data_IF_920459163386
#
_entry.id   IF_920459163386
#
_cell.length_a   1.000
_cell.length_b   1.000
_cell.length_c   1.000
_cell.angle_alpha   90.00
_cell.angle_beta   90.00
_cell.angle_gamma   90.00
#
_symmetry.space_group_name_H-M   'P 1'
#
loop_
_entity.id
_entity.type
_entity.pdbx_description
1 polymer ?
#
# COMPACT_ATOMS: atom_id res chain seq x y z
N UNK A 1 23.36 7.98 -3.50
CA UNK A 1 22.69 8.40 -4.90
C UNK A 1 21.95 7.40 -4.73
N UNK A 2 20.47 7.29 -4.30
CA UNK A 2 19.44 6.48 -4.03
C UNK A 2 18.59 6.66 -5.30
N UNK A 3 18.72 5.45 -6.39
CA UNK A 3 17.80 5.69 -7.32
C UNK A 3 16.40 5.80 -7.25
N UNK A 4 15.78 6.51 -7.58
CA UNK A 4 14.26 6.33 -7.20
C UNK A 4 13.79 6.03 -8.33
N UNK A 5 12.92 4.83 -8.14
CA UNK A 5 12.70 3.75 -9.25
C UNK A 5 11.33 4.21 -9.62
N UNK A 6 10.98 5.01 -10.68
CA UNK A 6 10.59 5.89 -11.03
C UNK A 6 8.73 5.40 -11.45
N UNK A 7 8.22 4.11 -11.09
CA UNK A 7 6.83 3.89 -10.96
C UNK A 7 6.72 2.74 -9.85
N UNK A 8 6.85 2.41 -8.91
CA UNK A 8 6.43 1.74 -7.82
C UNK A 8 4.80 1.02 -8.25
N UNK A 9 4.24 2.19 -8.82
CA UNK A 9 2.96 2.14 -9.29
C UNK A 9 2.25 0.83 -10.35
N UNK A 10 3.12 0.84 -11.07
CA UNK A 10 2.79 -0.18 -12.35
C UNK A 10 2.56 -1.55 -11.40
N UNK A 11 3.77 -1.91 -10.80
CA UNK A 11 3.59 -3.16 -10.15
C UNK A 11 2.99 -3.61 -9.00
N UNK A 12 2.21 -2.43 -8.30
CA UNK A 12 1.31 -2.29 -7.30
C UNK A 12 -0.13 -2.39 -8.48
N UNK A 13 -0.64 -1.70 -9.48
CA UNK A 13 -1.70 -2.51 -10.55
C UNK A 13 -1.73 -3.60 -10.85
N UNK A 14 -0.38 -4.03 -11.45
CA UNK A 14 -0.06 -5.40 -11.99
C UNK A 14 -0.43 -6.66 -10.74
N UNK A 15 0.00 -6.50 -9.55
CA UNK A 15 -0.34 -7.11 -8.47
C UNK A 15 -1.69 -7.30 -8.28
N UNK A 16 -2.15 -5.82 -8.20
CA UNK A 16 -3.70 -5.33 -8.38
C UNK A 16 -4.62 -6.73 -8.90
N UNK A 17 -4.54 -6.72 -10.32
CA UNK A 17 -4.99 -7.56 -11.13
C UNK A 17 -4.60 -9.19 -10.82
N UNK A 18 -3.12 -9.40 -10.65
CA UNK A 18 -2.92 -11.40 -10.71
C UNK A 18 -4.12 -11.68 -9.68
N UNK A 19 -4.10 -10.95 -8.15
CA UNK A 19 -4.45 -11.93 -7.42
C UNK A 19 -6.40 -11.73 -7.35
N UNK A 20 -7.15 -10.68 -8.03
CA UNK A 20 -8.32 -11.42 -8.49
C UNK A 20 -8.46 -12.07 -9.58
N UNK A 21 -7.17 -12.53 -10.23
CA UNK A 21 -7.54 -13.70 -11.24
C UNK A 21 -7.33 -14.95 -10.35
N UNK A 22 -6.01 -15.15 -9.47
CA UNK A 22 -6.46 -16.39 -8.55
C UNK A 22 -6.97 -16.67 -7.82
N UNK A 23 -8.26 -15.43 -7.10
CA UNK A 23 -9.11 -15.38 -6.59
C UNK A 23 -10.36 -16.33 -7.08
N UNK A 24 -10.63 -15.81 -8.44
CA UNK A 24 -11.68 -16.40 -9.40
C UNK A 24 -11.50 -18.05 -9.30
N UNK A 25 -10.49 -18.78 -9.47
CA UNK A 25 -10.33 -20.67 -9.36
C UNK A 25 -10.68 -20.95 -8.16
N UNK A 26 -10.34 -20.33 -7.07
CA UNK A 26 -10.78 -20.99 -5.61
C UNK A 26 -12.16 -20.52 -5.24
N UNK A 27 -13.16 -19.81 -5.61
CA UNK A 27 -14.54 -19.62 -5.96
C UNK A 27 -14.88 -20.42 -6.42
N UNK A 28 -14.90 -21.05 -7.53
CA UNK A 28 -15.02 -22.08 -8.03
C UNK A 28 -14.56 -23.63 -7.89
N UNK A 29 -13.29 -23.60 -6.95
CA UNK A 29 -13.38 -25.64 -6.71
C UNK A 29 -13.67 -25.34 -5.42
N UNK A 30 -14.13 -24.39 -4.31
CA UNK A 30 -15.03 -24.54 -3.01
C UNK A 30 -16.20 -24.99 -4.01
N UNK A 31 -17.08 -24.54 -4.51
CA UNK A 31 -18.37 -24.50 -5.15
C UNK A 31 -18.71 -26.00 -5.57
N UNK A 32 -17.47 -26.64 -6.21
CA UNK A 32 -17.69 -28.08 -6.23
C UNK A 32 -16.69 -29.28 -5.00
N UNK A 33 -16.79 -28.52 -4.11
CA UNK A 33 -16.65 -29.28 -2.74
C UNK A 33 -17.53 -30.43 -2.33
N UNK A 34 -18.71 -30.22 -2.29
CA UNK A 34 -19.46 -30.67 -1.55
C UNK A 34 -20.11 -32.30 -2.53
N UNK A 35 -19.19 -32.21 -4.04
CA UNK A 35 -19.38 -33.30 -4.68
C UNK A 35 -17.91 -34.14 -4.96
N UNK A 36 -16.68 -33.40 -4.35
CA UNK A 36 -15.19 -33.82 -4.57
C UNK A 36 -15.15 -34.25 -3.32
N UNK A 37 -15.74 -34.06 -2.40
CA UNK A 37 -15.21 -34.34 -0.94
C UNK A 37 -14.33 -35.76 -0.62
N UNK A 38 -15.11 -36.69 -1.21
CA UNK A 38 -14.99 -38.25 -1.48
C UNK A 38 -13.31 -38.54 -1.87
N UNK A 39 -12.72 -37.76 -2.74
CA UNK A 39 -10.85 -37.85 -2.98
C UNK A 39 -10.08 -37.37 -2.06
N UNK A 40 -9.39 -38.91 -1.71
CA UNK A 40 -8.13 -38.08 -0.93
C UNK A 40 -7.23 -36.81 -1.56
N UNK A 41 -7.05 -36.82 -3.40
CA UNK A 41 -6.66 -35.64 -3.56
C UNK A 41 -6.97 -34.08 -3.54
N UNK A 42 -8.28 -34.02 -2.94
CA UNK A 42 -8.85 -32.63 -2.75
C UNK A 42 -8.15 -31.61 -1.80
N UNK A 43 -7.64 -32.41 -0.31
CA UNK A 43 -7.11 -31.41 0.37
C UNK A 43 -5.69 -31.11 0.34
N UNK A 44 -4.94 -31.95 -0.32
CA UNK A 44 -3.63 -31.13 -1.04
C UNK A 44 -3.34 -30.27 -1.86
N UNK A 45 -4.47 -30.35 -3.09
CA UNK A 45 -4.53 -29.19 -3.94
C UNK A 45 -5.38 -27.91 -3.97
N UNK A 46 -6.39 -28.08 -2.43
CA UNK A 46 -6.79 -26.72 -2.03
C UNK A 46 -5.92 -26.24 -1.33
N UNK A 47 -4.68 -26.89 -0.68
CA UNK A 47 -3.75 -26.38 0.24
C UNK A 47 -2.82 -25.64 -0.66
N UNK A 48 -2.48 -26.25 -1.67
CA UNK A 48 -1.32 -25.51 -2.55
C UNK A 48 -2.10 -24.24 -3.39
N UNK A 49 -3.25 -24.35 -3.32
CA UNK A 49 -4.23 -23.04 -4.58
C UNK A 49 -4.52 -21.95 -3.17
N UNK A 50 -4.39 -22.42 -1.92
CA UNK A 50 -4.62 -21.06 -1.30
C UNK A 50 -3.42 -20.30 -0.31
N UNK A 51 -2.51 -21.33 -0.58
CA UNK A 51 -1.18 -21.07 -0.71
C UNK A 51 -0.64 -20.00 -1.30
N UNK A 52 -0.52 -20.19 -2.70
CA UNK A 52 -0.83 -19.39 -3.42
C UNK A 52 -1.32 -18.29 -3.57
N UNK A 53 -2.65 -18.52 -3.25
CA UNK A 53 -3.53 -17.38 -3.17
C UNK A 53 -2.91 -16.11 -1.91
N UNK A 54 -2.75 -16.94 -1.10
CA UNK A 54 -1.93 -15.90 0.68
C UNK A 54 -0.76 -15.46 0.00
N UNK A 55 0.17 -16.00 -0.96
CA UNK A 55 1.79 -15.25 -1.52
C UNK A 55 1.08 -14.06 -2.08
N UNK A 56 0.12 -14.02 -3.21
CA UNK A 56 -0.24 -13.22 -3.32
C UNK A 56 -0.55 -11.73 -2.90
N UNK A 57 -1.55 -12.42 -2.08
CA UNK A 57 -1.89 -11.18 -0.73
C UNK A 57 -0.49 -10.64 0.16
N UNK A 58 0.58 -11.39 0.31
CA UNK A 58 1.28 -10.52 1.01
C UNK A 58 2.05 -9.59 0.31
N UNK A 59 2.29 -10.14 -0.70
CA UNK A 59 2.94 -9.39 -2.00
C UNK A 59 2.12 -8.03 -2.43
N UNK A 60 0.53 -8.11 -2.46
CA UNK A 60 -0.14 -6.60 -2.13
C UNK A 60 -0.01 -5.85 -0.82
N UNK A 61 -0.14 -6.78 -0.11
CA UNK A 61 -0.29 -5.66 1.14
C UNK A 61 1.81 -4.99 1.24
N UNK A 62 2.78 -5.56 0.47
CA UNK A 62 3.61 -5.08 1.32
C UNK A 62 4.03 -3.52 0.12
N UNK A 63 3.04 -3.64 -1.16
CA UNK A 63 2.99 -3.37 -2.44
C UNK A 63 2.18 -1.88 -1.76
N UNK A 64 1.52 -2.11 -0.61
CA UNK A 64 0.73 -1.02 0.18
C UNK A 64 1.16 -0.20 0.61
N UNK A 65 2.13 -0.71 1.71
CA UNK A 65 2.64 -0.27 2.82
C UNK A 65 4.37 0.40 2.28
N UNK A 66 4.15 0.07 1.01
CA UNK A 66 5.34 1.20 0.14
C UNK A 66 5.08 1.99 -0.19
N UNK A 67 3.86 2.14 -0.90
CA UNK A 67 2.72 3.68 -1.40
C UNK A 67 2.48 4.24 0.10
N UNK A 68 1.86 3.83 1.04
CA UNK A 68 2.05 4.54 2.23
C UNK A 68 3.28 5.16 2.86
N UNK A 69 4.19 4.67 2.70
CA UNK A 69 5.98 5.43 2.61
C UNK A 69 5.85 6.10 1.83
N UNK A 70 5.66 6.54 0.22
CA UNK A 70 5.63 6.96 -0.33
C UNK A 70 5.06 8.54 -0.37
N UNK A 71 4.23 8.47 0.09
CA UNK A 71 3.12 9.33 0.41
C UNK A 71 3.22 10.15 1.51
N UNK A 72 3.46 9.27 3.01
CA UNK A 72 4.30 9.90 3.92
C UNK A 72 5.41 10.63 3.42
N UNK A 73 5.63 12.05 4.09
CA UNK A 73 6.28 12.96 3.80
C UNK A 73 7.66 12.44 4.89
N UNK A 74 8.99 12.68 4.64
CA UNK A 74 10.40 12.35 5.30
C UNK A 74 10.67 12.71 6.37
N UNK A 75 9.31 14.17 6.90
CA UNK A 75 9.40 14.75 8.00
C UNK A 75 8.44 14.89 9.05
N UNK A 76 7.25 13.86 8.67
CA UNK A 76 6.66 13.74 9.62
C UNK A 76 6.08 11.76 9.09
N UNK A 77 6.91 11.34 8.79
CA UNK A 77 6.17 10.01 7.92
C UNK A 77 5.88 8.56 8.49
N UNK A 78 6.71 8.75 9.58
CA UNK A 78 5.99 7.59 10.89
C UNK A 78 4.61 8.15 11.21
N UNK A 79 4.24 9.04 11.54
CA UNK A 79 3.36 9.42 12.11
C UNK A 79 1.83 8.71 11.00
N UNK A 80 2.00 9.52 9.55
CA UNK A 80 1.57 9.51 8.09
C UNK A 80 1.43 7.96 8.65
N UNK A 81 2.22 7.44 8.01
CA UNK A 81 2.39 5.83 7.71
C UNK A 81 1.42 4.81 8.57
N UNK A 82 1.55 5.03 10.16
CA UNK A 82 1.13 4.51 11.22
C UNK A 82 -0.54 5.13 11.20
N UNK A 83 -0.89 5.80 11.39
CA UNK A 83 -2.13 6.65 10.57
C UNK A 83 -2.64 5.90 9.82
N UNK A 84 -2.10 5.95 8.57
CA UNK A 84 -2.50 4.92 7.13
C UNK A 84 -2.92 3.70 7.45
N UNK A 85 -1.95 3.05 8.40
CA UNK A 85 -2.30 1.68 8.99
C UNK A 85 -3.27 1.11 10.05
N UNK A 86 -3.48 1.93 10.74
CA UNK A 86 -4.43 1.98 11.44
C UNK A 86 -5.95 2.24 10.54
N UNK A 87 -6.02 3.14 9.81
CA UNK A 87 -6.96 2.92 8.66
C UNK A 87 -7.19 1.66 8.05
N UNK A 88 -6.11 1.39 7.70
CA UNK A 88 -6.41 -0.04 6.86
C UNK A 88 -6.43 -1.14 7.92
N UNK A 89 -6.15 -1.28 9.25
CA UNK A 89 -6.91 -2.37 10.30
C UNK A 89 -8.60 -1.86 10.46
N UNK A 90 -8.67 -0.43 10.87
CA UNK A 90 -10.48 -0.38 10.77
C UNK A 90 -11.54 -0.32 9.40
N UNK A 91 -10.77 -0.21 8.79
CA UNK A 91 -11.13 -0.69 7.22
C UNK A 91 -11.67 -1.97 7.30
N UNK A 92 -10.66 -2.79 7.39
CA UNK A 92 -11.01 -4.43 7.38
C UNK A 92 -11.81 -5.09 8.85
N UNK A 93 -11.93 -4.12 9.81
CA UNK A 93 -12.47 -4.54 10.51
C UNK A 93 -14.07 -4.03 10.19
N UNK A 94 -14.44 -3.31 9.71
CA UNK A 94 -15.74 -2.56 9.38
C UNK A 94 -15.88 -3.92 7.86
N UNK A 95 -15.69 -3.55 7.25
CA UNK A 95 -15.68 -4.62 6.03
C UNK A 95 -16.05 -5.98 6.69
N UNK A 96 -15.41 -6.72 8.00
CA UNK A 96 -15.90 -8.35 8.35
C UNK A 96 -17.16 -7.72 8.88
N UNK A 97 -17.62 -6.31 9.68
CA UNK A 97 -19.11 -6.71 9.89
C UNK A 97 -19.89 -6.10 9.53
N UNK A 98 -19.68 -5.74 8.23
CA UNK A 98 -20.49 -5.03 7.05
C UNK A 98 -21.34 -6.45 6.13
N UNK A 99 -19.95 -7.50 5.60
CA UNK A 99 -20.07 -8.56 5.37
C UNK A 99 -21.20 -9.89 6.29
N UNK A 100 -21.15 -9.58 7.17
CA UNK A 100 -21.57 -10.79 8.62
C UNK A 100 -22.77 -9.92 8.63
N UNK A 101 -22.94 -8.99 8.48
CA UNK A 101 -24.83 -8.43 8.68
C UNK A 101 -25.59 -8.68 7.59
N UNK A 102 -24.74 -8.87 5.80
CA UNK A 102 -25.25 -8.74 4.60
C UNK A 102 -25.66 -10.00 4.78
N UNK A 103 -24.72 -10.84 5.29
CA UNK A 103 -24.97 -12.65 4.81
C UNK A 103 -26.29 -13.27 5.98
N UNK A 104 -26.62 -12.11 6.93
CA UNK A 104 -28.05 -12.49 7.42
C UNK A 104 -28.98 -12.60 6.88
N UNK A 105 -29.00 -11.48 6.02
CA UNK A 105 -29.95 -11.33 4.75
C UNK A 105 -30.46 -12.29 3.42
N UNK A 106 -29.03 -12.79 3.34
CA UNK A 106 -28.60 -13.65 2.46
C UNK A 106 -29.35 -15.19 2.04
N UNK A 107 -29.91 -15.75 1.31
CA UNK A 107 -30.63 -17.32 1.09
C UNK A 107 -29.07 -18.20 1.29
N UNK A 108 -29.01 -19.16 2.07
CA UNK A 108 -28.14 -19.78 2.42
C UNK A 108 -27.34 -20.58 1.55
N UNK A 109 -28.03 -21.25 0.59
CA UNK A 109 -27.73 -22.20 -0.47
C UNK A 109 -26.75 -21.06 -1.17
N UNK A 110 -26.47 -20.19 -1.60
CA UNK A 110 -26.30 -19.11 -2.52
C UNK A 110 -24.95 -18.14 -1.78
N UNK A 111 -25.61 -18.29 -0.69
CA UNK A 111 -24.75 -17.19 -0.24
C UNK A 111 -23.25 -16.32 -0.59
N UNK A 112 -22.54 -17.75 -0.16
CA UNK A 112 -21.01 -17.48 -0.99
C UNK A 112 -20.93 -17.14 -2.26
N UNK A 113 -21.57 -17.61 -2.82
CA UNK A 113 -21.33 -17.17 -4.57
C UNK A 113 -22.10 -15.71 -4.70
N UNK A 114 -22.72 -15.26 -4.03
CA UNK A 114 -23.18 -14.13 -4.10
C UNK A 114 -22.62 -12.97 -3.45
N UNK A 115 -22.12 -13.26 -2.35
CA UNK A 115 -21.20 -12.30 -1.56
C UNK A 115 -19.83 -12.20 -2.55
N UNK A 116 -19.66 -13.34 -3.08
CA UNK A 116 -18.07 -13.46 -3.66
C UNK A 116 -18.39 -12.36 -4.82
N UNK A 117 -19.39 -12.55 -5.84
CA UNK A 117 -19.77 -11.64 -6.96
C UNK A 117 -19.92 -10.28 -6.62
N UNK A 118 -20.68 -10.26 -5.69
CA UNK A 118 -20.62 -8.39 -5.42
C UNK A 118 -19.48 -7.81 -5.29
N UNK A 119 -18.35 -9.05 -4.13
CA UNK A 119 -17.00 -8.11 -3.85
C UNK A 119 -16.29 -8.59 -5.12
N UNK A 120 -16.42 -9.45 -6.18
CA UNK A 120 -15.51 -9.61 -7.26
C UNK A 120 -15.95 -8.12 -8.01
N UNK A 121 -17.46 -7.55 -8.09
CA UNK A 121 -17.56 -6.01 -8.75
C UNK A 121 -17.05 -5.19 -8.60
N UNK A 122 -17.32 -4.55 -6.76
CA UNK A 122 -16.90 -3.73 -6.09
C UNK A 122 -15.23 -3.33 -6.14
N UNK A 123 -14.63 -4.21 -6.20
CA UNK A 123 -13.11 -4.50 -6.42
C UNK A 123 -12.86 -4.36 -7.66
N UNK A 124 -13.69 -4.54 -8.46
CA UNK A 124 -13.13 -4.19 -10.10
C UNK A 124 -13.72 -2.55 -10.23
N UNK A 125 -14.49 -2.12 -9.35
CA UNK A 125 -15.01 -0.56 -9.99
C UNK A 125 -13.95 0.29 -8.99
N UNK A 126 -13.69 -0.10 -7.35
CA UNK A 126 -12.19 0.55 -6.83
C UNK A 126 -11.22 0.52 -7.33
N UNK A 127 -11.02 -0.26 -8.38
CA UNK A 127 -9.30 -0.74 -8.49
C UNK A 127 -9.59 0.49 -9.58
N UNK A 128 -10.87 0.37 -10.63
CA UNK A 128 -10.80 1.53 -12.00
C UNK A 128 -10.58 3.23 -11.35
N UNK A 129 -11.06 3.12 -10.20
CA UNK A 129 -10.97 4.48 -9.39
C UNK A 129 -9.43 4.79 -8.85
N UNK A 130 -9.36 3.72 -8.48
CA UNK A 130 -7.72 3.66 -7.58
C UNK A 130 -6.60 4.03 -8.61
N UNK A 131 -6.60 3.62 -9.93
CA UNK A 131 -5.58 3.98 -10.83
C UNK A 131 -5.64 5.26 -11.18
N UNK A 132 -6.90 6.02 -11.48
CA UNK A 132 -7.38 7.19 -12.05
C UNK A 132 -6.21 8.01 -10.61
N UNK A 133 -7.09 7.70 -9.64
CA UNK A 133 -6.51 8.87 -8.51
C UNK A 133 -4.60 8.42 -8.12
N UNK A 134 -4.30 7.39 -8.72
CA UNK A 134 -2.92 7.28 -8.49
C UNK A 134 -2.27 7.73 -9.94
N UNK A 135 -2.55 7.66 -11.24
CA UNK A 135 -2.27 8.50 -12.23
C UNK A 135 -2.35 9.65 -12.06
N UNK A 136 -3.37 10.42 -11.11
CA UNK A 136 -3.55 11.98 -11.00
C UNK A 136 -2.06 12.54 -10.18
N UNK A 137 -2.03 11.64 -8.92
CA UNK A 137 -1.21 11.75 -7.57
C UNK A 137 0.70 11.70 -8.53
N UNK A 138 0.56 11.05 -9.66
CA UNK A 138 2.08 11.03 -9.72
C UNK A 138 2.43 11.82 -11.14
N UNK A 139 1.37 12.53 -11.52
CA UNK A 139 1.85 13.73 -12.61
C UNK A 139 1.68 15.07 -11.66
N UNK A 140 1.54 15.23 -10.29
CA UNK A 140 1.96 16.50 -9.07
C UNK A 140 3.94 16.22 -9.30
N UNK A 141 4.42 16.82 -10.00
CA UNK A 141 5.68 16.64 -9.71
C UNK A 141 6.31 16.61 -8.27
N UNK A 142 7.39 16.18 -8.19
CA UNK A 142 8.00 15.69 -6.68
C UNK A 142 8.69 17.27 -5.71
N UNK A 143 8.47 18.22 -6.63
CA UNK A 143 9.10 19.69 -5.79
C UNK A 143 7.58 20.38 -5.56
N UNK A 144 6.35 20.38 -5.74
CA UNK A 144 5.60 20.88 -4.91
C UNK A 144 5.12 20.08 -3.56
N UNK A 145 5.80 18.99 -3.30
CA UNK A 145 5.61 18.21 -2.26
C UNK A 145 6.42 18.73 -0.48
N UNK A 146 7.11 19.95 -1.04
CA UNK A 146 7.90 20.13 0.01
C UNK A 146 7.57 20.99 0.17
N UNK A 147 7.13 21.75 1.08
CA UNK A 147 6.53 23.01 1.44
C UNK A 147 7.89 23.54 1.94
N UNK A 148 9.07 23.44 2.71
CA UNK A 148 10.31 23.81 2.63
C UNK A 148 11.10 23.91 1.71
N UNK A 149 11.60 24.48 1.23
CA UNK A 149 13.38 24.80 0.22
C UNK A 149 14.66 23.96 1.32
N UNK A 150 14.95 23.13 1.01
CA UNK A 150 16.54 22.92 1.83
C UNK A 150 16.84 23.65 1.99
N UNK A 151 16.74 24.20 3.19
CA UNK A 151 17.88 24.82 4.28
C UNK A 151 19.15 24.49 4.52
N UNK A 152 19.71 23.62 3.62
CA UNK A 152 20.76 22.72 3.75
C UNK A 152 22.04 23.64 3.30
N UNK A 153 22.08 24.54 2.54
CA UNK A 153 23.31 25.60 1.99
C UNK A 153 23.00 26.66 2.68
N UNK A 154 22.30 27.62 3.36
CA UNK A 154 22.39 28.29 4.05
C UNK A 154 23.28 28.23 5.50
N UNK A 155 22.51 27.03 5.60
CA UNK A 155 23.00 26.70 7.52
C UNK A 155 24.83 26.90 7.33
N UNK A 156 24.98 26.24 6.19
CA UNK A 156 26.20 25.70 6.13
C UNK A 156 27.00 27.03 5.94
N UNK A 157 26.50 28.16 5.17
CA UNK A 157 27.29 28.98 4.40
C UNK A 157 26.96 29.91 6.43
N UNK A 158 26.69 30.27 6.26
CA UNK A 158 26.02 31.02 7.92
C UNK A 158 27.16 30.78 9.19
N UNK A 159 27.31 29.48 9.20
CA UNK A 159 28.28 28.85 10.06
C UNK A 159 29.34 28.87 9.58
N UNK A 160 29.80 28.65 8.07
CA UNK A 160 31.23 29.43 7.94
C UNK A 160 31.56 30.52 7.72
N UNK A 161 31.00 31.50 7.49
CA UNK A 161 31.07 32.74 7.59
C UNK A 161 30.91 33.10 9.32
N UNK A 162 30.74 32.55 10.19
CA UNK A 162 30.44 33.01 11.03
C UNK A 162 31.90 32.41 11.66
N UNK A 163 32.49 31.33 11.09
CA UNK A 163 33.37 30.67 12.31
C UNK A 163 34.78 31.35 11.54
N UNK A 164 34.54 32.18 10.11
CA UNK A 164 35.56 33.15 9.58
C UNK A 164 35.80 34.44 10.16
N UNK A 165 34.24 34.65 10.28
CA UNK A 165 34.60 36.07 11.68
C UNK A 165 35.32 36.07 12.86
N UNK A 166 35.59 34.82 13.40
CA UNK A 166 35.71 34.50 15.05
C UNK A 166 37.78 34.44 15.06
N UNK A 167 37.90 34.00 13.83
CA UNK A 167 39.27 33.78 13.49
C UNK A 167 39.83 35.22 12.60
N UNK A 168 39.36 36.10 12.16
CA UNK A 168 39.83 37.24 11.72
C UNK A 168 39.88 37.96 12.80
N UNK A 169 38.94 38.08 13.98
CA UNK A 169 38.86 39.11 15.24
C UNK A 169 40.29 38.14 16.36
N UNK A 170 40.00 37.31 16.60
CA UNK A 170 41.30 36.55 17.05
C UNK A 170 42.41 36.73 16.57
N UNK A 171 43.20 37.01 15.35
CA UNK A 171 44.14 37.06 14.77
C UNK A 171 44.78 38.75 14.59
N UNK A 172 43.21 39.08 14.56
CA UNK A 172 43.94 40.73 14.72
C UNK A 172 43.61 41.20 16.29
N UNK A 173 43.59 40.60 17.47
CA UNK A 173 43.82 40.43 18.91
C UNK A 173 45.34 40.48 19.30
N UNK A 174 45.52 39.08 18.42
CA UNK A 174 47.56 38.83 18.24
C UNK A 174 48.30 39.83 17.95
N UNK A 175 48.49 40.84 17.08
CA UNK A 175 48.83 41.61 16.32
C UNK A 175 49.41 42.80 17.32
N UNK A 176 48.41 43.29 18.16
CA UNK A 176 48.23 44.48 18.72
C UNK A 176 48.61 44.14 20.04
#
# INVERSE_FOLDING_TARGET
>A
TIRHTELPLRWFAGSYIAYIITGMPIAVYVYYTPSMISAGYYYPILILLLSCNKFFQALRFAAQIGFFASISEPRIGGTYMTLLVTLQNLGFAIHSSIILYVSHWLPKNYDFVIATGICTIIGIIWLGFSIRTLNQLQEIPTHEWYLLPIKHSDDVMTSNNHRTSLIEDESTSRII
#
